data_IF_166288631534
#
_entry.id   IF_166288631534
#
_cell.length_a   1.000
_cell.length_b   1.000
_cell.length_c   1.000
_cell.angle_alpha   90.00
_cell.angle_beta   90.00
_cell.angle_gamma   90.00
#
_symmetry.space_group_name_H-M   'P 1'
#
loop_
_entity.id
_entity.type
_entity.pdbx_description
1 polymer ?
#
# COMPACT_ATOMS: atom_id res chain seq x y z
N UNK A 1 -19.19 -26.88 -5.45
CA UNK A 1 -19.01 -25.62 -5.20
C UNK A 1 -17.43 -25.23 -4.57
N UNK A 2 -16.53 -24.95 -5.83
CA UNK A 2 -15.35 -24.66 -6.11
C UNK A 2 -14.64 -23.50 -4.77
N UNK A 3 -14.64 -23.70 -3.71
CA UNK A 3 -13.89 -22.24 -2.95
C UNK A 3 -12.38 -22.93 -3.24
N UNK A 4 -11.73 -22.52 -3.71
CA UNK A 4 -9.90 -22.43 -4.27
C UNK A 4 -9.84 -21.10 -2.79
N UNK A 5 -9.36 -22.00 -2.34
CA UNK A 5 -8.40 -21.39 -0.78
C UNK A 5 -7.30 -20.39 -1.55
N UNK A 6 -7.42 -19.27 -2.23
CA UNK A 6 -6.63 -18.04 -2.45
C UNK A 6 -5.50 -17.83 -1.75
N UNK A 7 -4.29 -18.37 -1.20
CA UNK A 7 -3.95 -17.93 -0.27
C UNK A 7 -3.54 -16.48 -0.22
N UNK A 8 -3.80 -15.49 -1.52
CA UNK A 8 -3.37 -14.43 -1.23
C UNK A 8 -4.52 -13.82 -0.72
N UNK A 9 -5.06 -14.24 0.28
CA UNK A 9 -6.20 -13.33 0.94
C UNK A 9 -5.08 -12.66 2.45
N UNK A 10 -3.89 -12.99 2.79
CA UNK A 10 -3.59 -12.40 3.83
C UNK A 10 -3.48 -11.13 3.72
N UNK A 11 -3.53 -10.15 2.78
CA UNK A 11 -3.51 -8.52 2.24
C UNK A 11 -5.11 -8.67 3.26
N UNK A 12 -6.02 -9.02 3.15
CA UNK A 12 -7.50 -8.96 3.16
C UNK A 12 -7.54 -8.63 5.23
N UNK A 13 -6.93 -9.17 5.95
CA UNK A 13 -7.23 -8.96 7.37
C UNK A 13 -6.98 -7.07 7.67
N UNK A 14 -5.90 -6.78 6.81
CA UNK A 14 -6.00 -5.22 7.27
C UNK A 14 -6.84 -4.72 6.14
N UNK A 15 -8.09 -5.73 6.16
CA UNK A 15 -8.98 -5.02 4.48
C UNK A 15 -9.85 -3.92 4.91
N UNK A 16 -9.45 -3.14 3.45
CA UNK A 16 -9.52 -1.70 3.07
C UNK A 16 -8.42 -1.07 3.18
N UNK A 17 -7.48 -1.54 4.27
CA UNK A 17 -6.46 0.34 4.38
C UNK A 17 -5.43 -0.49 3.32
N UNK A 18 -5.80 0.57 2.33
CA UNK A 18 -4.68 0.63 1.08
C UNK A 18 -3.06 0.16 1.05
N UNK A 19 -2.88 -1.13 0.53
CA UNK A 19 -1.00 -1.35 0.95
C UNK A 19 -0.67 0.09 -0.38
N UNK A 20 -0.35 0.77 0.13
CA UNK A 20 0.57 2.38 0.00
C UNK A 20 1.45 1.80 -0.74
N UNK A 21 2.02 1.50 -2.20
CA UNK A 21 2.70 0.70 -2.67
C UNK A 21 4.01 2.45 -2.56
N UNK A 22 4.36 2.33 -1.07
CA UNK A 22 5.07 3.76 -0.94
C UNK A 22 6.58 3.55 0.01
N UNK A 23 7.64 3.85 -1.35
CA UNK A 23 9.07 4.03 -0.66
C UNK A 23 9.11 4.76 0.38
N UNK A 24 8.15 5.15 1.64
CA UNK A 24 8.45 5.82 2.66
C UNK A 24 9.19 5.00 3.94
N UNK A 25 9.06 6.08 4.93
CA UNK A 25 10.28 5.36 5.77
C UNK A 25 9.12 4.42 6.94
N UNK A 26 9.59 3.24 6.60
CA UNK A 26 8.70 2.25 7.82
C UNK A 26 8.93 2.87 9.37
N UNK A 27 7.71 2.39 9.86
CA UNK A 27 7.24 3.19 11.40
C UNK A 27 7.24 1.47 12.26
N UNK A 28 8.32 0.58 11.60
CA UNK A 28 8.01 -1.04 12.02
C UNK A 28 9.36 -0.02 12.85
N UNK A 29 9.39 -0.74 14.22
CA UNK A 29 10.65 -0.65 15.18
C UNK A 29 10.52 -2.24 15.94
N UNK A 30 11.73 -2.37 16.37
CA UNK A 30 12.14 -3.29 17.09
C UNK A 30 11.36 -3.42 18.47
N UNK A 31 10.72 -2.43 18.83
CA UNK A 31 9.78 -2.21 20.42
C UNK A 31 10.67 -1.89 21.26
N UNK A 32 9.98 -1.72 22.93
CA UNK A 32 10.50 -2.31 23.64
C UNK A 32 9.59 -2.93 24.65
N UNK A 33 9.87 -3.54 25.64
CA UNK A 33 9.29 -4.35 26.25
C UNK A 33 8.68 -3.81 27.83
N UNK A 34 9.06 -2.53 28.23
CA UNK A 34 8.31 -1.56 29.29
C UNK A 34 6.66 -1.65 29.05
N UNK A 35 6.28 -1.32 27.72
CA UNK A 35 5.07 -1.34 27.86
C UNK A 35 4.17 -1.81 26.90
N UNK A 36 3.11 -2.33 27.28
CA UNK A 36 2.58 -3.22 26.01
C UNK A 36 2.01 -1.96 24.83
N UNK A 37 2.25 -2.43 23.48
CA UNK A 37 1.68 -1.52 22.25
C UNK A 37 0.51 -2.28 22.13
N UNK A 38 -0.77 -1.94 22.39
CA UNK A 38 -1.96 -2.47 21.94
C UNK A 38 -2.33 -2.89 20.45
N UNK A 39 -1.81 -2.15 19.75
CA UNK A 39 -1.88 -1.94 18.25
C UNK A 39 -1.07 -2.99 17.67
N UNK A 40 0.08 -3.00 17.71
CA UNK A 40 0.99 -4.24 17.44
C UNK A 40 0.71 -5.39 18.17
N UNK A 41 0.64 -5.69 19.23
CA UNK A 41 -0.35 -6.92 19.91
C UNK A 41 -1.72 -7.46 18.96
N UNK A 42 -2.44 -6.67 18.87
CA UNK A 42 -3.83 -6.83 18.53
C UNK A 42 -3.34 -7.17 16.74
N UNK A 43 -2.79 -6.54 16.18
CA UNK A 43 -2.37 -6.66 14.58
C UNK A 43 -1.51 -7.62 14.94
N UNK A 44 -1.10 -8.30 15.47
CA UNK A 44 0.21 -9.61 15.76
C UNK A 44 -0.90 -11.20 16.13
N UNK A 45 -2.04 -10.83 17.38
CA UNK A 45 -2.76 -11.72 17.66
C UNK A 45 -3.75 -11.74 16.45
N UNK A 46 -3.90 -10.85 15.31
CA UNK A 46 -4.98 -11.46 14.42
C UNK A 46 -4.08 -12.31 13.63
N UNK A 47 -2.99 -11.82 13.24
CA UNK A 47 -2.43 -12.95 12.83
C UNK A 47 -2.08 -14.57 13.25
N UNK A 48 -1.73 -14.49 14.54
CA UNK A 48 -1.99 -15.56 15.33
C UNK A 48 -2.93 -16.30 15.05
N UNK A 49 -4.56 -15.47 14.81
CA UNK A 49 -5.43 -16.22 15.23
C UNK A 49 -5.95 -16.68 13.99
N UNK A 50 -5.68 -16.24 12.54
CA UNK A 50 -5.95 -16.60 10.74
C UNK A 50 -5.05 -17.74 10.86
N UNK A 51 -3.78 -17.59 11.27
CA UNK A 51 -2.67 -18.82 11.47
C UNK A 51 -3.72 -20.40 11.94
N UNK A 52 -3.64 -20.10 12.69
CA UNK A 52 -4.56 -21.04 14.00
C UNK A 52 -5.80 -21.69 13.79
N UNK A 53 -6.85 -20.70 12.82
CA UNK A 53 -7.92 -20.68 12.41
C UNK A 53 -8.09 -21.53 11.26
N UNK A 54 -7.47 -20.66 10.04
CA UNK A 54 -7.63 -20.35 8.88
C UNK A 54 -6.96 -21.73 8.03
N UNK A 55 -5.06 -22.18 8.66
CA UNK A 55 -4.12 -22.25 7.87
C UNK A 55 -3.84 -23.07 8.98
N UNK A 56 -4.50 -23.64 9.92
CA UNK A 56 -4.26 -24.61 11.03
C UNK A 56 -3.78 -26.09 10.95
N UNK A 57 -4.33 -26.78 9.62
CA UNK A 57 -4.27 -27.75 8.61
C UNK A 57 -2.53 -27.90 7.82
N UNK A 58 -2.33 -26.41 7.77
CA UNK A 58 -0.65 -26.29 6.81
C UNK A 58 -0.11 -26.62 7.99
N UNK A 59 1.04 -27.54 7.88
CA UNK A 59 1.95 -27.60 8.46
C UNK A 59 3.13 -26.68 8.29
N UNK A 60 3.19 -25.61 8.56
CA UNK A 60 4.17 -24.30 8.28
C UNK A 60 5.03 -24.63 9.43
N UNK A 61 6.38 -24.52 8.78
CA UNK A 61 7.50 -24.41 9.63
C UNK A 61 7.48 -22.64 10.29
N UNK A 62 7.01 -22.44 11.87
CA UNK A 62 6.51 -21.24 12.15
C UNK A 62 7.99 -20.53 12.27
N UNK A 63 8.93 -21.22 12.57
CA UNK A 63 9.93 -20.61 12.76
C UNK A 63 10.48 -19.92 11.73
N UNK A 64 10.78 -20.40 10.67
CA UNK A 64 10.75 -19.91 9.52
C UNK A 64 9.90 -18.86 9.04
N UNK A 65 8.66 -18.55 9.40
CA UNK A 65 7.77 -18.05 8.78
C UNK A 65 7.78 -16.56 10.09
N UNK A 66 8.38 -16.65 11.35
CA UNK A 66 8.22 -15.42 11.86
C UNK A 66 9.50 -15.00 11.96
N UNK A 67 10.97 -15.82 11.25
CA UNK A 67 12.16 -15.34 10.86
C UNK A 67 11.75 -14.32 9.59
N UNK A 68 11.18 -14.63 8.30
CA UNK A 68 11.42 -13.96 7.50
C UNK A 68 10.66 -12.87 7.27
N UNK A 69 9.24 -12.80 8.31
CA UNK A 69 8.31 -11.97 8.85
C UNK A 69 9.28 -11.00 9.34
N UNK A 70 9.71 -11.42 10.25
CA UNK A 70 10.28 -10.12 11.62
C UNK A 70 11.74 -9.53 10.67
N UNK A 71 12.30 -10.25 9.74
CA UNK A 71 13.40 -9.69 8.80
C UNK A 71 13.03 -8.51 8.05
N UNK A 72 11.98 -9.07 7.46
CA UNK A 72 11.60 -8.56 6.06
C UNK A 72 10.75 -7.00 6.64
N UNK A 73 9.97 -7.02 7.98
CA UNK A 73 9.42 -5.87 8.28
C UNK A 73 10.30 -5.00 8.81
N UNK A 74 11.89 -5.29 9.54
CA UNK A 74 12.67 -4.64 10.29
C UNK A 74 13.47 -3.75 8.77
N UNK A 75 13.44 -4.27 7.45
CA UNK A 75 14.22 -3.77 6.12
C UNK A 75 15.50 -4.45 6.77
N UNK A 76 15.79 -6.37 6.91
CA UNK A 76 16.72 -6.60 7.27
C UNK A 76 16.66 -8.32 6.56
N UNK A 77 15.80 -8.67 5.57
CA UNK A 77 15.37 -9.64 5.03
C UNK A 77 16.73 -10.31 3.83
N UNK A 78 17.21 -11.55 3.81
CA UNK A 78 17.87 -11.76 2.99
C UNK A 78 17.45 -11.75 1.67
N UNK A 79 16.74 -12.41 1.18
CA UNK A 79 15.70 -12.13 0.14
C UNK A 79 14.63 -10.50 -0.04
N UNK A 80 15.20 -10.20 -0.96
CA UNK A 80 14.16 -9.50 -1.67
C UNK A 80 12.41 -9.68 -1.74
N UNK A 81 11.77 -8.53 -1.58
CA UNK A 81 10.54 -8.81 -2.17
C UNK A 81 10.26 -9.91 -3.01
N UNK A 82 10.75 -9.47 -4.64
CA UNK A 82 10.41 -9.95 -5.73
C UNK A 82 11.36 -11.68 -5.65
N UNK A 83 12.10 -11.94 -4.96
CA UNK A 83 12.91 -13.16 -4.49
C UNK A 83 11.54 -13.73 -3.75
N UNK A 84 11.19 -13.57 -2.71
CA UNK A 84 10.31 -13.83 -1.86
C UNK A 84 8.78 -14.34 -2.54
N UNK A 85 8.16 -13.25 -3.03
CA UNK A 85 7.21 -13.57 -4.41
C UNK A 85 7.76 -14.68 -5.42
N UNK A 86 8.07 -14.96 -5.88
CA UNK A 86 8.83 -15.93 -6.74
C UNK A 86 8.90 -17.08 -6.41
N UNK A 87 9.53 -17.58 -5.09
CA UNK A 87 9.86 -18.60 -4.06
C UNK A 87 7.99 -18.97 -3.74
N UNK A 88 7.29 -18.05 -3.29
CA UNK A 88 6.28 -18.11 -3.19
C UNK A 88 5.08 -18.62 -4.15
N UNK A 89 4.90 -18.24 -5.08
CA UNK A 89 4.32 -18.50 -6.57
C UNK A 89 4.77 -19.67 -6.85
N UNK A 90 5.92 -20.14 -6.94
CA UNK A 90 6.73 -21.65 -7.25
C UNK A 90 6.10 -22.32 -6.73
N UNK A 91 6.05 -22.65 -5.59
CA UNK A 91 5.28 -23.84 -4.54
C UNK A 91 4.01 -23.31 -4.01
N UNK A 92 3.42 -22.40 -3.93
CA UNK A 92 1.97 -22.69 -3.06
C UNK A 92 1.29 -22.99 -4.13
N UNK A 93 1.29 -23.16 -5.13
CA UNK A 93 0.39 -23.92 -6.50
C UNK A 93 0.49 -25.48 -6.38
N UNK A 94 1.54 -26.20 -5.88
CA UNK A 94 1.92 -27.93 -5.81
C UNK A 94 1.40 -27.94 -4.26
N UNK A 95 1.84 -27.24 -3.35
CA UNK A 95 1.20 -27.60 -2.22
C UNK A 95 -0.61 -27.20 -2.32
N UNK A 96 -0.82 -26.17 -2.48
CA UNK A 96 -2.62 -26.02 -2.14
C UNK A 96 -2.97 -27.44 -2.98
N UNK A 97 -2.53 -27.63 -4.28
CA UNK A 97 -3.34 -29.15 -4.76
C UNK A 97 -2.90 -30.03 -3.93
N UNK A 98 -1.90 -30.67 -2.87
CA UNK A 98 -1.56 -31.89 -2.14
C UNK A 98 -2.49 -31.34 -1.19
N UNK A 99 -2.73 -30.29 -0.52
CA UNK A 99 -3.21 -29.60 0.64
C UNK A 99 -4.88 -30.47 0.29
N UNK A 100 -5.54 -29.22 -0.85
CA UNK A 100 -6.71 -29.74 -1.41
C UNK A 100 -6.91 -31.23 -1.34
N UNK A 101 -6.23 -32.41 -1.72
CA UNK A 101 -6.63 -33.87 -1.75
C UNK A 101 -6.22 -34.41 -0.32
N UNK A 102 -5.42 -33.88 0.35
CA UNK A 102 -5.65 -33.97 1.66
C UNK A 102 -7.37 -34.03 2.92
N UNK A 103 -7.30 -33.02 2.82
CA UNK A 103 -8.89 -32.31 3.02
C UNK A 103 -9.71 -33.09 2.05
N UNK A 104 -10.16 -33.37 1.04
CA UNK A 104 -10.57 -34.55 0.34
C UNK A 104 -11.20 -35.23 1.04
N UNK A 105 -9.36 -35.89 1.35
CA UNK A 105 -9.93 -37.39 2.09
C UNK A 105 -10.21 -37.26 3.66
N UNK A 106 -9.95 -36.18 4.23
CA UNK A 106 -10.56 -36.32 5.66
C UNK A 106 -11.78 -35.96 5.54
N UNK A 107 -12.06 -35.41 4.50
CA UNK A 107 -13.86 -35.15 4.30
C UNK A 107 -14.59 -36.70 4.35
N UNK A 108 -14.11 -37.29 3.11
CA UNK A 108 -14.25 -38.58 2.88
C UNK A 108 -14.44 -40.07 3.94
N UNK A 109 -13.08 -39.35 4.83
CA UNK A 109 -12.87 -40.50 6.24
C UNK A 109 -14.02 -40.08 7.09
N UNK A 110 -14.70 -38.87 7.05
CA UNK A 110 -15.32 -37.97 8.49
C UNK A 110 -16.93 -38.80 7.81
N UNK A 111 -16.99 -39.34 6.87
CA UNK A 111 -18.04 -39.70 5.57
C UNK A 111 -18.61 -41.09 5.89
N UNK A 112 -17.58 -41.63 5.81
CA UNK A 112 -17.28 -43.00 5.70
C UNK A 112 -16.75 -43.89 6.05
N UNK A 113 -16.61 -44.06 7.06
CA UNK A 113 -15.72 -44.76 8.09
C UNK A 113 -15.01 -46.44 7.63
N UNK A 114 -15.19 -46.75 6.44
CA UNK A 114 -14.41 -47.88 5.93
C UNK A 114 -13.21 -47.12 4.81
N UNK A 115 -13.59 -45.92 4.56
CA UNK A 115 -12.52 -45.23 3.91
C UNK A 115 -11.17 -44.95 4.18
N UNK A 116 -10.02 -45.85 3.61
CA UNK A 116 -8.77 -46.12 4.08
C UNK A 116 -7.97 -44.64 2.81
N UNK A 117 -8.07 -43.79 4.05
CA UNK A 117 -7.11 -42.67 3.25
C UNK A 117 -5.79 -43.17 3.00
N UNK A 118 -4.99 -42.48 1.93
CA UNK A 118 -3.61 -42.62 1.18
C UNK A 118 -2.76 -41.85 1.88
N UNK A 119 -1.48 -41.77 2.17
CA UNK A 119 -0.74 -40.76 2.69
C UNK A 119 -0.40 -39.97 1.43
N UNK A 120 -1.01 -38.72 1.88
CA UNK A 120 -0.57 -37.25 1.67
C UNK A 120 0.30 -36.19 2.17
N UNK A 121 1.48 -36.38 1.58
CA UNK A 121 2.55 -35.30 2.53
C UNK A 121 1.83 -34.11 1.71
N UNK A 122 1.88 -32.77 2.35
CA UNK A 122 1.56 -31.64 2.07
C UNK A 122 2.83 -31.07 1.42
N UNK A 123 3.99 -30.76 2.07
CA UNK A 123 5.20 -30.99 1.85
C UNK A 123 6.13 -32.01 1.35
N UNK A 124 6.64 -31.89 0.10
CA UNK A 124 7.29 -33.18 -0.21
C UNK A 124 8.87 -33.15 0.58
N UNK A 125 9.08 -32.22 1.40
CA UNK A 125 10.43 -32.05 1.89
C UNK A 125 10.43 -31.06 2.93
N UNK A 126 11.38 -31.11 3.86
CA UNK A 126 11.63 -30.00 4.73
C UNK A 126 12.18 -28.59 4.26
N UNK A 127 13.12 -29.11 3.38
CA UNK A 127 13.18 -27.96 2.15
C UNK A 127 12.18 -26.94 1.54
N UNK A 128 11.50 -27.70 1.37
CA UNK A 128 9.84 -26.76 0.65
C UNK A 128 9.44 -26.52 1.33
N UNK A 129 8.95 -27.11 2.58
CA UNK A 129 8.35 -26.32 3.86
C UNK A 129 8.79 -25.47 4.27
N UNK A 130 10.19 -24.83 4.83
CA UNK A 130 11.33 -23.74 5.05
C UNK A 130 11.44 -22.76 4.61
N UNK A 131 11.00 -22.88 2.75
CA UNK A 131 10.90 -21.85 1.98
C UNK A 131 9.99 -21.56 1.77
N UNK A 132 9.22 -21.70 1.51
CA UNK A 132 7.36 -21.61 1.66
C UNK A 132 7.23 -20.45 2.93
N UNK A 133 7.19 -21.46 3.96
CA UNK A 133 7.06 -20.51 5.36
C UNK A 133 8.23 -19.32 5.53
N UNK A 134 9.52 -19.28 5.17
CA UNK A 134 9.93 -18.02 5.35
C UNK A 134 9.65 -17.30 3.87
N UNK A 135 9.65 -17.34 2.49
CA UNK A 135 9.05 -16.76 1.93
C UNK A 135 7.29 -15.99 2.60
N UNK A 136 6.87 -16.99 2.72
CA UNK A 136 5.63 -16.52 3.26
C UNK A 136 5.53 -15.26 4.48
N UNK A 137 6.43 -15.65 5.31
CA UNK A 137 6.91 -14.36 6.33
C UNK A 137 7.38 -13.38 5.98
N UNK A 138 8.27 -13.42 5.13
CA UNK A 138 8.52 -12.30 4.43
C UNK A 138 7.80 -11.26 3.70
N UNK A 139 6.77 -12.06 2.71
CA UNK A 139 5.09 -11.36 1.88
C UNK A 139 4.94 -10.25 3.17
N UNK A 140 4.40 -11.12 4.28
CA UNK A 140 3.49 -10.44 5.16
C UNK A 140 4.47 -9.29 5.95
N UNK A 141 6.19 -9.56 6.63
CA UNK A 141 6.65 -8.53 6.87
C UNK A 141 7.06 -7.28 5.73
N UNK A 142 7.04 -7.65 4.82
CA UNK A 142 7.03 -6.32 3.97
C UNK A 142 5.48 -5.43 3.69
N UNK A 143 4.43 -6.13 3.76
CA UNK A 143 3.56 -5.67 3.93
C UNK A 143 3.15 -4.82 5.40
N UNK A 144 3.57 -5.19 6.35
CA UNK A 144 3.84 -4.47 7.60
C UNK A 144 4.58 -3.31 7.28
N UNK A 145 5.67 -3.25 6.87
CA UNK A 145 6.80 -2.33 6.38
C UNK A 145 6.10 -1.20 5.27
N UNK A 146 5.34 -1.11 4.72
CA UNK A 146 4.98 -0.84 3.78
C UNK A 146 3.34 -0.31 4.16
N UNK A 147 2.68 -0.62 5.00
CA UNK A 147 1.54 -0.33 5.74
C UNK A 147 1.76 1.12 6.70
N UNK A 148 2.91 1.11 6.68
CA UNK A 148 3.78 2.42 7.66
C UNK A 148 3.02 2.75 8.96
N UNK A 149 2.23 1.58 9.47
CA UNK A 149 1.82 1.93 11.32
C UNK A 149 2.79 1.40 12.33
N UNK A 150 2.91 2.63 12.81
CA UNK A 150 3.95 2.41 14.84
C UNK A 150 3.79 1.12 14.83
N UNK A 151 4.58 0.33 14.37
CA UNK A 151 4.30 -1.19 14.99
C UNK A 151 5.51 -1.74 15.55
N UNK A 152 5.51 -2.57 16.75
CA UNK A 152 6.46 -2.71 17.69
C UNK A 152 6.36 -4.12 17.50
N UNK A 153 7.81 -4.73 16.58
CA UNK A 153 7.65 -5.99 16.37
C UNK A 153 7.91 -6.75 17.66
N UNK A 154 8.45 -6.39 18.83
CA UNK A 154 8.18 -7.51 20.23
C UNK A 154 6.88 -7.83 20.62
N UNK A 155 6.02 -6.94 20.33
CA UNK A 155 4.57 -6.68 21.04
C UNK A 155 3.66 -7.53 19.96
N UNK A 156 4.03 -7.39 18.47
CA UNK A 156 3.59 -7.89 17.29
C UNK A 156 3.92 -9.17 17.26
N UNK A 157 5.22 -10.02 17.48
CA UNK A 157 5.76 -11.14 17.49
C UNK A 157 4.70 -12.14 18.71
N UNK A 158 4.85 -11.36 19.74
CA UNK A 158 3.98 -11.76 20.88
C UNK A 158 2.90 -12.22 20.84
N UNK A 159 1.81 -11.81 20.09
CA UNK A 159 0.12 -10.98 19.75
C UNK A 159 0.48 -12.37 18.96
N UNK A 160 0.88 -12.51 18.26
CA UNK A 160 1.20 -13.70 17.15
C UNK A 160 0.97 -15.23 18.06
N UNK A 161 2.89 -15.34 18.48
CA UNK A 161 2.51 -16.50 18.99
C UNK A 161 1.70 -16.72 20.28
N UNK A 162 1.08 -15.75 20.72
CA UNK A 162 0.05 -16.28 21.96
C UNK A 162 -0.71 -17.08 21.56
N UNK A 163 -1.47 -15.52 20.58
CA UNK A 163 -2.58 -16.11 20.09
C UNK A 163 -3.00 -17.37 19.50
N UNK A 164 -1.57 -18.00 18.10
CA UNK A 164 -1.84 -18.70 17.69
C UNK A 164 -1.66 -20.21 18.23
N UNK A 165 -0.87 -19.97 19.78
CA UNK A 165 -0.84 -21.28 20.67
C UNK A 165 -2.17 -21.12 21.84
N UNK A 166 -3.19 -20.41 21.72
CA UNK A 166 -4.03 -20.71 22.70
C UNK A 166 -3.55 -19.91 23.82
N UNK A 167 -2.85 -18.67 23.92
CA UNK A 167 -2.29 -18.74 25.01
C UNK A 167 -3.14 -16.32 24.76
N UNK A 168 -3.39 -16.18 24.01
CA UNK A 168 -3.42 -14.89 23.48
C UNK A 168 -4.23 -14.45 24.66
N UNK A 169 -3.79 -13.07 25.36
CA UNK A 169 -4.51 -11.95 25.97
C UNK A 169 -6.03 -11.38 25.28
N UNK A 170 -6.20 -11.25 24.37
CA UNK A 170 -7.49 -10.81 23.79
C UNK A 170 -8.16 -11.73 22.92
N UNK A 171 -9.22 -12.12 23.09
CA UNK A 171 -10.19 -12.59 22.88
C UNK A 171 -10.32 -12.18 21.12
N UNK A 172 -10.82 -13.39 19.95
CA UNK A 172 -11.00 -12.83 18.59
C UNK A 172 -11.95 -11.36 18.32
N UNK A 173 -13.17 -11.49 19.64
CA UNK A 173 -13.76 -10.33 19.03
C UNK A 173 -13.40 -9.29 20.22
N UNK A 174 -12.88 -9.01 20.87
CA UNK A 174 -11.49 -7.80 21.25
C UNK A 174 -10.63 -7.31 20.29
N UNK A 175 -9.82 -8.53 19.53
CA UNK A 175 -9.06 -8.57 18.80
C UNK A 175 -9.90 -7.71 17.28
N UNK A 176 -11.04 -8.03 16.89
CA UNK A 176 -11.45 -7.63 15.92
C UNK A 176 -12.30 -6.10 16.34
N UNK A 177 -12.78 -5.98 17.34
CA UNK A 177 -13.69 -4.81 17.54
C UNK A 177 -12.73 -3.96 17.80
N UNK A 178 -11.01 -3.94 18.25
CA UNK A 178 -9.99 -2.99 18.94
C UNK A 178 -9.31 -2.39 17.40
N UNK A 179 -9.50 -3.64 16.59
CA UNK A 179 -8.95 -3.21 14.82
C UNK A 179 -9.53 -1.93 14.41
N UNK A 180 -10.61 -3.05 14.17
CA UNK A 180 -12.04 -1.94 13.92
C UNK A 180 -12.23 -0.60 14.27
N UNK A 181 -12.08 -0.38 14.97
CA UNK A 181 -11.99 0.92 16.08
C UNK A 181 -10.84 1.84 15.88
N UNK A 182 -9.63 0.86 15.73
CA UNK A 182 -8.31 1.54 15.11
C UNK A 182 -8.36 1.99 13.59
N UNK A 183 -8.57 1.93 13.06
CA UNK A 183 -8.78 1.77 11.52
C UNK A 183 -10.08 2.71 10.69
N UNK A 184 -10.93 2.59 11.55
CA UNK A 184 -12.20 3.20 10.97
C UNK A 184 -12.14 4.39 11.78
N UNK A 185 -11.77 4.55 13.06
CA UNK A 185 -11.86 5.54 13.41
C UNK A 185 -10.52 6.69 14.05
N UNK A 186 -9.57 5.50 15.04
CA UNK A 186 -8.70 6.39 15.38
C UNK A 186 -7.74 6.85 14.50
N UNK A 187 -7.19 6.17 13.24
CA UNK A 187 -6.40 5.76 12.22
C UNK A 187 -6.63 7.01 11.77
N UNK A 188 -7.72 7.08 10.69
CA UNK A 188 -8.55 8.53 10.18
C UNK A 188 -8.33 9.58 11.00
N UNK A 189 -8.69 10.04 11.79
CA UNK A 189 -8.56 11.22 12.81
C UNK A 189 -7.23 11.74 13.48
N UNK A 190 -6.59 10.85 13.84
CA UNK A 190 -4.83 11.21 13.85
C UNK A 190 -4.07 11.57 12.41
N UNK A 191 -4.49 11.16 11.55
CA UNK A 191 -4.06 11.15 9.63
C UNK A 191 -5.04 12.51 9.50
N UNK A 192 -6.07 12.59 9.94
CA UNK A 192 -6.53 14.50 9.66
C UNK A 192 -6.04 15.43 10.52
N UNK A 193 -5.76 15.42 11.60
CA UNK A 193 -4.47 15.92 12.73
C UNK A 193 -3.39 16.40 12.12
N UNK A 194 -2.79 15.41 11.29
CA UNK A 194 -1.00 15.52 11.31
C UNK A 194 -1.63 16.58 9.78
N UNK A 195 -2.75 15.99 8.73
CA UNK A 195 -2.71 16.60 7.76
C UNK A 195 -2.80 18.35 8.11
N UNK A 196 -3.92 18.82 9.27
CA UNK A 196 -4.17 20.35 9.25
C UNK A 196 -3.12 20.97 9.81
N UNK A 197 -1.93 19.79 10.88
CA UNK A 197 -0.58 20.42 11.58
C UNK A 197 -0.28 20.75 9.93
N UNK A 198 0.18 19.76 9.10
CA UNK A 198 1.07 19.68 8.40
C UNK A 198 0.30 20.81 7.33
N UNK A 199 -0.99 21.02 6.60
CA UNK A 199 -0.96 22.03 6.16
C UNK A 199 -0.74 23.60 6.67
N UNK A 200 -1.09 23.99 7.91
CA UNK A 200 -0.99 24.93 8.73
C UNK A 200 0.52 25.42 8.83
N UNK A 201 1.71 24.34 8.71
CA UNK A 201 2.89 24.77 8.46
C UNK A 201 3.35 25.27 7.15
N UNK A 202 2.74 24.78 5.71
CA UNK A 202 2.85 25.12 4.83
C UNK A 202 2.03 26.60 4.67
N UNK A 203 1.05 27.11 4.89
CA UNK A 203 0.81 28.26 4.90
C UNK A 203 1.50 29.50 5.29
N UNK A 204 2.43 29.13 6.08
CA UNK A 204 3.16 29.84 6.83
C UNK A 204 4.26 30.39 5.59
N UNK A 205 5.35 29.23 5.01
CA UNK A 205 6.26 29.40 3.95
C UNK A 205 6.10 30.53 3.23
N UNK A 206 7.07 30.89 2.48
CA UNK A 206 6.89 32.42 1.77
C UNK A 206 6.68 32.08 0.18
N UNK A 207 5.52 33.48 0.07
CA UNK A 207 5.20 33.26 -1.23
C UNK A 207 3.92 32.19 -1.20
N UNK A 208 3.20 31.37 -0.33
CA UNK A 208 2.26 30.44 0.08
C UNK A 208 1.05 31.40 -0.30
N UNK A 209 0.06 31.00 -0.61
CA UNK A 209 -1.20 32.03 -0.94
C UNK A 209 -2.88 30.76 -0.70
N UNK A 210 -3.49 31.10 -0.26
CA UNK A 210 -4.77 30.27 -0.19
C UNK A 210 -6.15 30.65 -0.70
N UNK A 211 -6.77 29.78 -1.09
CA UNK A 211 -8.23 30.48 -1.91
C UNK A 211 -8.88 30.38 -1.15
N UNK A 212 -10.28 30.68 -1.66
CA UNK A 212 -11.66 30.20 -1.15
C UNK A 212 -12.11 28.73 -0.68
N UNK A 213 -11.71 27.97 -1.32
CA UNK A 213 -11.60 26.53 -1.28
C UNK A 213 -10.58 25.78 0.03
N UNK A 214 -9.61 26.58 0.49
CA UNK A 214 -8.83 26.04 1.29
C UNK A 214 -7.43 25.70 0.98
N UNK A 215 -7.53 25.09 -0.93
CA UNK A 215 -6.28 25.27 -0.87
C UNK A 215 -5.31 26.43 -1.10
N UNK A 216 -4.15 25.80 -0.77
CA UNK A 216 -3.02 26.05 0.06
C UNK A 216 -2.27 25.80 -1.71
N UNK A 217 -1.48 27.02 -2.31
CA UNK A 217 -0.42 27.14 -3.96
C UNK A 217 0.29 28.30 -3.18
N UNK A 218 1.76 27.73 -4.37
CA UNK A 218 2.71 28.97 -4.82
C UNK A 218 2.90 28.94 -6.18
N UNK A 219 2.78 30.01 -6.84
CA UNK A 219 3.22 29.47 -7.96
C UNK A 219 4.73 30.19 -7.97
N UNK A 220 5.47 29.35 -8.83
CA UNK A 220 6.83 29.67 -9.06
C UNK A 220 7.10 30.05 -10.00
N UNK A 221 6.75 29.92 -11.34
CA UNK A 221 6.07 30.71 -12.67
C UNK A 221 4.64 30.56 -13.00
N UNK A 222 4.38 31.77 -13.57
CA UNK A 222 3.18 31.63 -13.83
C UNK A 222 3.00 31.39 -15.46
N UNK A 223 4.04 31.18 -16.16
CA UNK A 223 3.71 31.07 -17.80
C UNK A 223 2.86 31.61 -18.43
N UNK A 224 2.32 31.85 -19.83
CA UNK A 224 1.52 31.83 -20.34
C UNK A 224 0.10 32.44 -19.63
N UNK A 225 0.09 33.12 -19.44
CA UNK A 225 -1.66 33.25 -18.64
C UNK A 225 -2.82 33.40 -19.27
N UNK A 226 -2.52 33.63 -20.57
CA UNK A 226 -3.28 34.21 -21.68
C UNK A 226 -4.43 33.26 -21.94
N UNK A 227 -3.35 31.94 -21.69
CA UNK A 227 -3.40 30.70 -22.29
C UNK A 227 -4.00 29.91 -20.89
N UNK A 228 -4.19 30.12 -20.27
CA UNK A 228 -4.51 29.14 -18.77
C UNK A 228 -6.31 28.64 -19.26
N UNK A 229 -6.28 27.44 -18.22
CA UNK A 229 -7.66 26.47 -18.37
C UNK A 229 -8.20 27.35 -17.64
N UNK A 230 -9.65 27.34 -18.63
CA UNK A 230 -10.88 28.35 -17.94
C UNK A 230 -12.14 27.10 -17.22
N UNK A 231 -12.14 26.14 -18.32
CA UNK A 231 -13.48 25.13 -17.92
C UNK A 231 -12.89 24.13 -17.56
N UNK A 232 -13.37 23.11 -16.16
CA UNK A 232 -13.26 21.94 -16.07
C UNK A 232 -12.86 20.82 -17.16
N UNK A 233 -13.12 20.99 -18.17
CA UNK A 233 -13.25 19.52 -18.96
C UNK A 233 -11.84 20.18 -20.19
N UNK A 234 -11.22 21.67 -19.60
CA UNK A 234 -10.04 21.64 -20.37
C UNK A 234 -8.70 20.38 -20.09
N UNK A 235 -8.22 20.21 -21.08
CA UNK A 235 -6.92 19.16 -20.86
C UNK A 235 -5.63 19.94 -20.82
N UNK A 236 -5.24 19.57 -19.39
CA UNK A 236 -3.83 20.18 -19.05
C UNK A 236 -2.79 18.85 -19.48
N UNK A 237 -1.66 19.36 -19.99
CA UNK A 237 -0.29 18.54 -20.11
C UNK A 237 0.59 18.90 -19.30
N UNK A 238 1.07 18.18 -18.41
CA UNK A 238 2.56 18.70 -17.21
C UNK A 238 3.14 17.23 -16.68
N UNK A 239 4.19 17.68 -16.72
CA UNK A 239 5.05 17.05 -15.32
C UNK A 239 4.69 17.32 -14.07
N UNK A 240 4.57 15.99 -13.38
CA UNK A 240 4.52 16.56 -12.12
C UNK A 240 5.17 15.62 -11.31
N UNK A 241 5.07 15.62 -9.63
CA UNK A 241 5.31 15.16 -8.68
C UNK A 241 4.78 15.40 -7.37
N UNK A 242 4.09 13.70 -7.26
CA UNK A 242 3.58 14.23 -5.83
C UNK A 242 3.99 13.52 -4.56
N UNK A 243 4.09 14.21 -3.79
CA UNK A 243 4.07 13.93 -2.44
C UNK A 243 3.39 13.72 -1.31
N UNK A 244 3.32 13.00 -0.34
CA UNK A 244 2.66 12.73 1.16
C UNK A 244 3.17 13.86 2.20
N UNK A 245 2.68 14.03 2.98
CA UNK A 245 3.27 14.84 4.33
C UNK A 245 4.83 14.84 4.54
N UNK A 246 5.00 13.66 4.69
CA UNK A 246 6.18 13.34 4.64
C UNK A 246 7.36 13.23 4.34
N UNK A 247 7.10 13.82 2.53
CA UNK A 247 7.81 14.16 1.42
C UNK A 247 8.18 12.83 0.77
N UNK A 248 7.59 12.37 0.89
CA UNK A 248 7.56 10.55 0.08
C UNK A 248 6.53 11.04 -1.38
N UNK A 249 7.21 10.55 -2.16
CA UNK A 249 6.80 10.27 -3.69
C UNK A 249 6.26 9.18 -4.04
N UNK A 250 4.30 9.75 -4.06
CA UNK A 250 3.47 8.52 -4.37
C UNK A 250 3.07 8.58 -5.52
N UNK A 251 3.70 9.31 -6.51
CA UNK A 251 3.15 9.46 -7.73
C UNK A 251 3.63 10.46 -8.69
N UNK A 252 4.79 10.22 -10.00
CA UNK A 252 5.38 11.20 -10.60
C UNK A 252 5.62 10.92 -12.15
N UNK A 253 5.13 12.06 -13.13
CA UNK A 253 6.03 11.58 -14.86
C UNK A 253 7.21 12.07 -14.54
N UNK A 254 8.04 12.18 -13.89
CA UNK A 254 9.78 12.18 -14.07
C UNK A 254 9.80 10.61 -13.50
N UNK A 255 10.59 9.52 -14.37
CA UNK A 255 11.06 8.61 -13.87
C UNK A 255 11.69 8.29 -12.64
N UNK A 256 12.78 9.07 -12.51
CA UNK A 256 13.82 9.12 -11.24
C UNK A 256 12.86 9.74 -9.90
N UNK A 257 11.96 10.32 -9.74
CA UNK A 257 11.23 10.57 -8.94
C UNK A 257 10.31 9.56 -9.04
N UNK A 258 10.21 7.87 -9.19
CA UNK A 258 8.58 7.32 -9.15
C UNK A 258 9.43 6.63 -8.40
N UNK A 259 8.15 5.91 -7.23
CA UNK A 259 7.88 4.74 -6.55
C UNK A 259 8.95 3.63 -7.13
N UNK A 260 10.11 3.05 -6.54
CA UNK A 260 10.80 2.02 -6.79
C UNK A 260 9.90 0.77 -7.91
N UNK A 261 8.65 0.19 -7.07
CA UNK A 261 7.97 -0.31 -7.84
C UNK A 261 7.76 -0.23 -9.09
N UNK A 262 6.83 1.14 -9.06
CA UNK A 262 6.73 2.01 -10.60
C UNK A 262 7.47 1.84 -11.29
N UNK A 263 9.24 2.39 -11.07
CA UNK A 263 10.15 2.18 -12.09
C UNK A 263 10.39 1.00 -12.57
N UNK A 264 10.01 -0.28 -11.20
CA UNK A 264 10.39 -1.45 -12.26
C UNK A 264 9.09 -1.95 -12.93
N UNK A 265 8.18 -1.75 -12.78
CA UNK A 265 7.21 -1.92 -13.45
C UNK A 265 7.32 -1.15 -14.88
N UNK A 266 7.16 -0.03 -15.09
CA UNK A 266 7.69 0.78 -16.55
C UNK A 266 9.19 -0.08 -17.49
N UNK A 267 10.20 -0.10 -16.43
CA UNK A 267 11.30 -1.14 -17.23
C UNK A 267 10.78 -2.71 -18.08
N UNK A 268 9.71 -3.18 -17.29
CA UNK A 268 9.83 -5.12 -17.56
C UNK A 268 8.56 -4.22 -18.72
N UNK A 269 7.10 -3.44 -18.54
CA UNK A 269 6.15 -3.12 -19.51
C UNK A 269 6.72 -2.05 -20.61
N UNK A 270 7.30 -1.09 -20.62
CA UNK A 270 8.22 -0.49 -21.24
C UNK A 270 9.35 0.03 -21.99
N UNK A 271 10.09 -1.06 -22.05
CA UNK A 271 11.74 -0.94 -21.97
C UNK A 271 12.01 -0.52 -23.13
N UNK A 272 11.16 0.05 -24.80
CA UNK A 272 11.83 0.91 -25.62
C UNK A 272 12.01 2.36 -24.90
N UNK A 273 11.51 2.42 -23.31
CA UNK A 273 11.59 4.07 -23.17
C UNK A 273 13.00 4.01 -22.14
N UNK A 274 13.77 3.04 -22.65
CA UNK A 274 15.00 2.95 -22.52
C UNK A 274 16.43 2.80 -22.87
N UNK A 275 17.59 3.32 -23.04
CA UNK A 275 18.43 3.29 -23.72
C UNK A 275 19.42 1.86 -23.01
N UNK A 276 20.28 1.75 -23.85
CA UNK A 276 20.81 0.37 -23.87
C UNK A 276 21.86 0.42 -22.46
N UNK A 277 21.70 1.19 -22.00
CA UNK A 277 22.60 1.22 -20.29
C UNK A 277 21.57 1.53 -19.41
N UNK A 278 19.94 1.38 -19.41
CA UNK A 278 18.79 1.06 -18.70
C UNK A 278 18.32 2.74 -18.21
N UNK A 279 19.07 3.48 -18.85
CA UNK A 279 18.87 5.09 -18.51
C UNK A 279 17.17 4.95 -19.33
N UNK A 280 16.14 5.64 -18.83
CA UNK A 280 15.15 6.79 -19.24
C UNK A 280 15.34 7.60 -20.77
N UNK A 281 15.49 7.27 -21.74
CA UNK A 281 15.32 8.54 -22.83
C UNK A 281 14.68 9.47 -22.53
N UNK A 282 13.70 9.64 -22.19
CA UNK A 282 12.51 10.78 -22.15
C UNK A 282 11.33 10.92 -21.26
N UNK A 283 11.07 11.53 -20.19
CA UNK A 283 10.19 11.77 -19.46
C UNK A 283 8.60 12.78 -20.09
N UNK A 284 7.97 11.57 -20.85
CA UNK A 284 7.12 11.98 -21.27
C UNK A 284 6.24 12.99 -20.52
N UNK A 285 5.23 13.66 -20.47
CA UNK A 285 4.53 14.44 -20.08
C UNK A 285 3.08 14.09 -20.16
N UNK A 286 2.51 13.92 -19.14
CA UNK A 286 1.13 13.60 -19.16
C UNK A 286 0.06 14.44 -19.18
N UNK A 287 -1.50 14.08 -20.16
CA UNK A 287 -2.54 15.46 -21.00
C UNK A 287 -3.66 14.37 -19.48
N UNK A 288 -4.42 15.21 -18.83
CA UNK A 288 -5.38 15.23 -18.12
C UNK A 288 -6.58 16.00 -18.32
N UNK A 289 -8.03 15.61 -18.20
CA UNK A 289 -9.08 16.59 -18.52
C UNK A 289 -9.28 16.80 -17.33
N UNK A 290 -9.31 18.30 -17.54
CA UNK A 290 -9.25 18.40 -15.51
C UNK A 290 -10.51 17.91 -14.46
N UNK A 291 -11.74 17.61 -15.26
CA UNK A 291 -12.71 16.99 -14.61
C UNK A 291 -13.02 15.32 -14.12
N UNK A 292 -11.62 15.12 -14.49
CA UNK A 292 -10.97 13.35 -14.16
C UNK A 292 -10.00 13.66 -12.92
N UNK A 293 -9.59 14.75 -12.68
CA UNK A 293 -8.35 14.73 -11.28
C UNK A 293 -9.21 14.92 -10.31
N UNK A 294 -8.37 15.29 -9.31
CA UNK A 294 -9.02 15.56 -7.80
C UNK A 294 -8.77 17.50 -7.96
N UNK A 295 -10.23 17.71 -7.16
CA UNK A 295 -10.80 19.16 -7.15
C UNK A 295 -9.61 20.38 -7.12
N UNK A 296 -8.13 20.02 -5.98
CA UNK A 296 -7.09 21.16 -5.74
C UNK A 296 -6.25 20.76 -7.28
N UNK A 297 -6.11 20.12 -7.86
CA UNK A 297 -5.91 19.79 -9.57
C UNK A 297 -6.12 20.74 -10.41
N UNK A 298 -7.56 20.65 -10.44
CA UNK A 298 -8.86 21.71 -11.29
C UNK A 298 -9.03 23.10 -11.22
N UNK A 299 -8.95 23.40 -9.40
CA UNK A 299 -8.46 24.54 -9.35
C UNK A 299 -7.22 25.15 -9.27
N UNK A 300 -6.00 24.07 -8.93
CA UNK A 300 -4.62 24.99 -9.00
C UNK A 300 -4.35 24.95 -10.68
N UNK A 301 -4.53 24.45 -11.06
CA UNK A 301 -4.00 24.29 -13.07
C UNK A 301 -4.75 25.48 -13.21
N UNK A 302 -5.46 26.02 -13.12
CA UNK A 302 -6.39 27.54 -13.77
C UNK A 302 -5.08 28.45 -12.89
N UNK A 303 -4.53 28.48 -12.22
CA UNK A 303 -3.81 29.66 -12.13
C UNK A 303 -2.68 30.16 -12.56
N UNK A 304 -2.23 29.21 -13.59
CA UNK A 304 -0.85 29.60 -14.23
C UNK A 304 -1.31 28.67 -15.42
N UNK A 305 -0.26 29.56 -16.19
CA UNK A 305 -0.23 29.13 -17.95
C UNK A 305 0.92 27.94 -18.69
N UNK A 306 0.70 27.58 -19.88
CA UNK A 306 1.78 27.16 -20.64
C UNK A 306 3.00 27.43 -20.48
N UNK A 307 3.76 26.48 -20.10
CA UNK A 307 5.51 26.77 -19.22
C UNK A 307 5.37 27.86 -17.76
N UNK A 308 4.52 27.00 -17.30
CA UNK A 308 4.54 28.06 -15.96
C UNK A 308 4.64 26.80 -14.99
N UNK A 309 5.21 26.59 -13.58
CA UNK A 309 5.48 26.22 -12.45
C UNK A 309 4.38 26.43 -11.18
N UNK A 310 3.80 25.31 -10.26
CA UNK A 310 3.15 25.82 -9.52
C UNK A 310 3.43 24.59 -8.45
N UNK A 311 2.97 24.71 -7.14
CA UNK A 311 3.10 23.68 -5.70
C UNK A 311 2.08 24.06 -5.52
N UNK A 312 1.37 23.16 -5.18
CA UNK A 312 -0.15 22.90 -4.53
C UNK A 312 -0.02 22.25 -3.11
N UNK A 313 -0.64 22.68 -2.43
CA UNK A 313 -0.61 21.88 -1.29
C UNK A 313 -1.85 21.57 -0.35
N UNK A 314 -2.82 20.19 -1.11
CA UNK A 314 -4.20 20.01 -1.31
C UNK A 314 -4.24 19.46 0.09
N UNK A 315 -5.44 20.11 0.43
CA UNK A 315 -5.94 19.31 2.02
C UNK A 315 -7.16 18.31 1.47
N UNK A 316 -7.27 17.33 2.20
CA UNK A 316 -8.03 15.92 1.62
C UNK A 316 -9.34 15.74 1.32
N UNK A 317 -9.96 17.24 1.72
CA UNK A 317 -11.73 17.54 0.64
C UNK A 317 -11.75 17.98 -0.43
N UNK A 318 -9.98 18.14 -1.00
CA UNK A 318 -10.13 18.53 -2.46
C UNK A 318 -8.69 17.62 -3.40
N UNK A 319 -8.56 16.32 -2.46
CA UNK A 319 -8.20 15.39 -2.77
C UNK A 319 -8.76 14.16 -2.71
N UNK A 320 -8.18 13.02 -2.07
CA UNK A 320 -9.15 11.89 -1.90
C UNK A 320 -10.12 11.51 -0.32
N UNK A 321 -10.35 12.68 0.15
CA UNK A 321 -10.90 12.48 1.23
C UNK A 321 -10.83 11.93 2.48
N UNK A 322 -12.20 11.39 3.61
CA UNK A 322 -12.25 11.02 4.22
C UNK A 322 -11.43 9.14 3.88
N UNK A 323 -11.90 8.79 3.03
CA UNK A 323 -11.24 7.46 2.99
C UNK A 323 -10.21 7.22 2.06
N UNK A 324 -9.18 8.30 1.65
CA UNK A 324 -8.49 8.12 0.79
C UNK A 324 -8.28 6.94 -0.42
N UNK A 325 -6.94 6.17 -1.08
CA UNK A 325 -7.41 5.52 -1.83
C UNK A 325 -6.15 4.26 -1.62
N UNK A 326 -5.47 3.22 -2.17
CA UNK A 326 -4.21 2.42 -2.52
C UNK A 326 -3.51 2.85 -2.00
N UNK A 327 -2.92 4.40 -2.54
CA UNK A 327 -1.35 4.99 -2.25
C UNK A 327 -1.35 6.14 -1.38
N UNK A 328 -3.01 6.23 -0.82
CA UNK A 328 -3.31 7.67 -0.10
C UNK A 328 -4.22 7.48 1.16
N UNK A 329 -3.35 7.55 2.62
CA UNK A 329 -4.06 7.18 4.01
C UNK A 329 -5.39 8.19 3.92
N UNK A 330 -6.41 7.99 4.56
CA UNK A 330 -7.45 8.33 4.98
C UNK A 330 -6.88 10.20 5.50
N UNK A 331 -8.02 10.84 5.01
CA UNK A 331 -7.72 12.41 5.24
C UNK A 331 -6.30 12.80 5.04
N UNK A 332 -5.39 12.40 4.36
CA UNK A 332 -4.14 12.49 4.00
C UNK A 332 -4.26 14.17 2.82
N UNK A 333 -3.64 14.92 3.28
CA UNK A 333 -2.70 16.52 2.93
C UNK A 333 -1.85 16.09 2.09
N UNK A 334 -1.87 16.44 0.65
CA UNK A 334 -0.55 16.23 -0.37
C UNK A 334 0.21 17.49 -0.91
N UNK A 335 1.14 17.27 -1.85
CA UNK A 335 1.64 18.05 -2.29
C UNK A 335 1.86 18.06 -3.79
N UNK A 336 1.85 18.57 -4.55
CA UNK A 336 2.28 18.60 -5.83
C UNK A 336 3.12 19.40 -5.99
N UNK A 337 4.02 19.56 -6.59
CA UNK A 337 5.00 20.47 -7.64
C UNK A 337 4.19 20.04 -9.39
N UNK A 338 3.89 20.96 -10.01
CA UNK A 338 3.46 20.99 -11.21
C UNK A 338 3.82 21.66 -12.37
N UNK A 339 4.29 21.31 -13.22
CA UNK A 339 4.65 22.64 -14.66
C UNK A 339 3.65 21.72 -15.38
N UNK A 340 2.78 23.29 -16.21
CA UNK A 340 2.13 23.26 -17.24
C UNK A 340 3.07 23.85 -18.07
N UNK A 341 2.75 22.46 -19.39
CA UNK A 341 3.93 22.63 -20.40
C UNK A 341 2.35 22.74 -21.64
N UNK A 342 1.29 22.60 -21.51
CA UNK A 342 0.01 22.87 -22.72
C UNK A 342 -1.37 22.96 -21.89
N UNK A 343 -2.35 23.62 -22.83
CA UNK A 343 -3.27 23.75 -22.20
C UNK A 343 -4.28 23.51 -23.81
N UNK A 344 -5.14 22.34 -23.81
CA UNK A 344 -5.95 22.63 -25.05
C UNK A 344 -7.47 22.60 -24.24
N UNK A 345 -8.60 23.59 -24.59
CA UNK A 345 -9.43 24.10 -24.74
C UNK A 345 -10.19 23.09 -25.07
N UNK A 346 -10.94 22.41 -23.89
CA UNK A 346 -12.64 21.93 -24.21
C UNK A 346 -13.62 22.24 -25.71
N UNK A 347 -13.77 21.92 -26.46
CA UNK A 347 -14.49 22.29 -27.84
C UNK A 347 -15.90 21.34 -27.61
N UNK A 348 -17.04 21.86 -27.76
CA UNK A 348 -17.86 21.13 -27.78
C UNK A 348 -18.14 20.40 -28.92
N UNK A 349 -18.99 19.04 -29.14
CA UNK A 349 -18.86 18.65 -30.06
C UNK A 349 -19.84 19.67 -30.90
N UNK A 350 -20.06 19.29 -32.53
CA UNK A 350 -20.96 20.18 -33.16
C UNK A 350 -22.09 19.35 -33.64
N UNK A 351 -22.84 19.07 -32.68
CA UNK A 351 -24.02 18.56 -33.39
C UNK A 351 -25.19 19.02 -34.47
N UNK A 352 -24.72 17.85 -35.21
CA UNK A 352 -25.39 18.49 -36.67
C UNK A 352 -26.49 18.16 -36.58
#
# INVERSE_FOLDING_TARGET
MKRIFNVAVVALLVGAVAVSCNSGKSMVTKGNTSKVDTLSYAMGANLGEFLSTRLADLPFNYEKLEKGLQSAALGKAKWSAEEAQEVFQSLIGPVNERFGQLMQQKQMAEQDSTFVAGNIEVFVSEGECDSLSFAYGINIGNDLRQGRFPIQMHWYMQGEKQTRNGEGLLSSEQIAEYLQNYFMVVYPQQQQELSEAWLAKMEKKAGVQKSESGLLYKVVKEGDVSRSATDDRDEVTVHYTGRDRDGEVFDSSIFKNMPAQRQEMMRQYQPDNFDEKGNIIENEPVTFPLNRVIKGWTEGMKLVGPGGKIILYIPAELAYGPRGNQAIAPNAALEFEVELIDVKPYEAPVVE
#
